data_IF_269542535575
#
_entry.id   IF_269542535575
#
_cell.length_a   1.000
_cell.length_b   1.000
_cell.length_c   1.000
_cell.angle_alpha   90.00
_cell.angle_beta   90.00
_cell.angle_gamma   90.00
#
_symmetry.space_group_name_H-M   'P 1'
#
loop_
_entity.id
_entity.type
_entity.pdbx_description
1 polymer ?
#
# COMPACT_ATOMS: atom_id res chain seq x y z
N UNK A 1 25.21 14.78 16.28
CA UNK A 1 24.16 13.99 14.90
C UNK A 1 22.87 13.78 15.90
N UNK A 2 22.25 14.58 15.55
CA UNK A 2 20.18 14.29 15.87
C UNK A 2 20.05 13.09 15.33
N UNK A 3 19.53 11.58 15.97
CA UNK A 3 19.03 10.96 15.66
C UNK A 3 17.21 11.78 15.26
N UNK A 4 16.52 12.36 13.85
CA UNK A 4 15.41 12.38 13.92
C UNK A 4 14.65 11.66 14.52
N UNK A 5 13.74 11.86 15.33
CA UNK A 5 12.46 11.49 15.65
C UNK A 5 11.44 10.86 15.20
N UNK A 6 11.19 9.99 14.72
CA UNK A 6 10.26 9.29 13.81
C UNK A 6 8.92 9.64 14.19
N UNK A 7 8.32 10.78 14.38
CA UNK A 7 7.30 11.56 14.55
C UNK A 7 5.48 10.35 14.24
N UNK A 8 5.81 9.09 14.31
CA UNK A 8 4.76 8.22 14.45
C UNK A 8 3.12 9.33 14.55
N UNK A 9 2.40 9.26 14.27
CA UNK A 9 0.83 9.75 14.32
C UNK A 9 0.81 9.20 15.50
N UNK A 10 1.04 9.66 16.88
CA UNK A 10 0.94 8.83 17.93
C UNK A 10 -0.64 8.23 18.88
N UNK A 11 -1.16 8.45 18.52
CA UNK A 11 -2.72 8.62 18.51
C UNK A 11 -3.84 7.69 18.11
N UNK A 12 -3.10 7.11 17.24
CA UNK A 12 -4.13 6.10 16.12
C UNK A 12 -3.16 5.38 14.88
N UNK A 13 -1.81 4.96 15.35
CA UNK A 13 -1.32 4.13 14.15
C UNK A 13 -2.05 2.93 14.19
N UNK A 14 -2.16 1.62 13.14
CA UNK A 14 -2.48 0.60 12.79
C UNK A 14 -1.72 -0.28 13.22
N UNK A 15 -1.81 -1.33 13.89
CA UNK A 15 -1.19 -2.15 14.21
C UNK A 15 -1.29 -3.57 13.36
N UNK A 16 -0.57 -3.75 12.37
CA UNK A 16 -0.77 -5.50 11.88
C UNK A 16 -0.43 -6.57 11.88
N UNK A 17 -1.55 -7.31 12.11
CA UNK A 17 -0.81 -8.51 12.69
C UNK A 17 -0.21 -9.61 11.66
N UNK A 18 0.22 -10.51 12.19
CA UNK A 18 1.18 -11.44 11.29
C UNK A 18 0.85 -11.64 10.01
N UNK A 19 -0.50 -12.34 9.99
CA UNK A 19 -0.97 -12.89 8.72
C UNK A 19 -1.89 -11.41 7.68
N UNK A 20 -1.84 -10.27 7.97
CA UNK A 20 -2.03 -8.84 7.27
C UNK A 20 -0.60 -8.22 6.10
N UNK A 21 -1.77 -8.19 5.46
CA UNK A 21 -0.68 -7.62 4.01
C UNK A 21 -0.94 -5.63 3.96
N UNK A 22 -0.42 -4.73 3.73
CA UNK A 22 -0.44 -3.59 3.64
C UNK A 22 0.42 -2.78 2.46
N UNK A 23 -0.57 -2.12 1.63
CA UNK A 23 0.23 -1.40 1.05
C UNK A 23 0.02 -0.22 1.52
N UNK A 24 1.10 0.45 1.67
CA UNK A 24 1.61 1.62 2.49
C UNK A 24 2.39 2.71 1.15
N UNK A 25 1.73 3.87 0.94
CA UNK A 25 1.62 5.66 0.52
C UNK A 25 2.40 6.39 1.46
N UNK A 26 3.95 6.12 1.03
CA UNK A 26 4.94 7.29 1.74
C UNK A 26 4.42 8.53 1.45
N UNK A 27 5.20 9.89 2.67
CA UNK A 27 5.06 11.15 2.29
C UNK A 27 5.79 11.55 0.85
N UNK A 28 6.82 10.86 0.19
CA UNK A 28 7.38 11.46 -0.85
C UNK A 28 6.91 10.87 -1.80
N UNK A 29 5.36 9.85 -1.81
CA UNK A 29 4.91 9.33 -3.04
C UNK A 29 5.68 8.19 -3.27
N UNK A 30 5.83 7.43 -2.55
CA UNK A 30 6.68 6.29 -3.44
C UNK A 30 5.66 5.20 -2.34
N UNK A 31 5.68 3.63 -2.68
CA UNK A 31 4.74 3.07 -1.91
C UNK A 31 5.90 1.86 -1.44
N UNK A 32 5.26 1.22 -0.31
CA UNK A 32 5.79 -0.26 0.57
C UNK A 32 4.79 -1.08 0.66
N UNK A 33 4.95 -1.69 0.16
CA UNK A 33 3.95 -3.33 0.21
C UNK A 33 4.94 -4.05 1.51
N UNK A 34 4.20 -4.30 2.32
CA UNK A 34 4.36 -5.44 3.59
C UNK A 34 3.81 -6.53 3.66
N UNK A 35 4.52 -7.56 3.44
CA UNK A 35 3.75 -8.98 2.91
C UNK A 35 3.25 -9.78 4.60
N UNK A 36 2.45 -10.39 4.44
CA UNK A 36 2.41 -11.37 6.04
C UNK A 36 3.58 -12.41 5.66
N UNK A 37 3.54 -12.67 7.56
CA UNK A 37 4.43 -14.05 7.54
C UNK A 37 4.00 -15.52 7.13
N UNK A 38 4.35 -15.75 5.96
CA UNK A 38 3.63 -16.95 5.37
C UNK A 38 4.67 -18.31 4.99
N UNK A 39 4.72 -19.33 5.37
CA UNK A 39 5.39 -20.33 4.89
C UNK A 39 5.68 -20.21 3.29
N UNK A 40 7.08 -20.87 3.19
CA UNK A 40 7.41 -20.55 1.70
C UNK A 40 6.90 -21.22 1.12
N UNK A 41 6.20 -22.14 1.03
CA UNK A 41 5.46 -23.07 0.27
C UNK A 41 3.47 -22.34 0.09
N UNK A 42 3.11 -21.12 1.06
CA UNK A 42 1.71 -20.70 1.32
C UNK A 42 2.12 -20.05 0.09
N UNK A 43 0.87 -19.84 -0.66
CA UNK A 43 0.24 -18.80 -1.44
C UNK A 43 -0.32 -18.26 -1.10
N UNK A 44 -0.12 -16.83 -0.79
CA UNK A 44 -1.02 -15.62 -0.74
C UNK A 44 -2.56 -15.23 -0.91
N UNK A 45 -3.48 -15.28 0.27
CA UNK A 45 -5.06 -14.93 -0.55
C UNK A 45 -4.71 -14.09 -1.49
N UNK A 46 -5.88 -14.14 -2.08
CA UNK A 46 -6.27 -13.30 -3.63
C UNK A 46 -6.35 -11.94 -2.98
N UNK A 47 -6.65 -11.63 -1.93
CA UNK A 47 -6.39 -10.23 -1.43
C UNK A 47 -5.20 -9.39 -1.21
N UNK A 48 -4.26 -10.33 -0.83
CA UNK A 48 -2.71 -10.12 -0.67
C UNK A 48 -2.36 -10.31 -2.31
N UNK A 49 -2.65 -10.82 -2.96
CA UNK A 49 -2.35 -10.89 -4.52
C UNK A 49 -2.90 -9.75 -5.36
N UNK A 50 -3.80 -9.21 -4.86
CA UNK A 50 -4.08 -8.35 -5.66
C UNK A 50 -3.52 -6.64 -4.99
N UNK A 51 -3.02 -6.57 -3.88
CA UNK A 51 -2.34 -5.84 -3.28
C UNK A 51 -0.60 -5.78 -4.09
N UNK A 52 -0.13 -7.00 -4.50
CA UNK A 52 1.29 -7.40 -4.79
C UNK A 52 1.13 -6.77 -6.45
N UNK A 53 -0.23 -7.31 -7.09
CA UNK A 53 -0.37 -6.53 -8.68
C UNK A 53 -0.64 -5.22 -8.41
N UNK A 54 -1.24 -4.57 -7.48
CA UNK A 54 -1.27 -3.06 -7.65
C UNK A 54 0.37 -2.91 -7.46
N UNK A 55 0.83 -2.84 -6.09
CA UNK A 55 2.18 -2.58 -6.17
C UNK A 55 3.44 -2.34 -7.35
N UNK A 56 3.63 -4.12 -8.03
CA UNK A 56 3.95 -3.88 -9.05
C UNK A 56 3.71 -2.81 -10.06
N UNK A 57 2.12 -2.42 -9.95
CA UNK A 57 1.83 -1.51 -11.19
C UNK A 57 2.07 -0.17 -11.15
N UNK A 58 2.20 0.17 -9.61
CA UNK A 58 2.37 1.66 -9.26
C UNK A 58 3.85 1.95 -9.69
N UNK A 59 4.34 1.74 -10.49
CA UNK A 59 5.83 2.00 -10.94
C UNK A 59 5.14 2.81 -12.38
N UNK A 60 4.43 2.13 -12.98
CA UNK A 60 3.80 2.63 -14.69
C UNK A 60 3.05 3.68 -14.45
N UNK A 61 3.84 5.16 -14.42
CA UNK A 61 3.34 6.27 -14.83
C UNK A 61 1.72 6.51 -15.27
N UNK A 62 1.69 5.79 -16.89
CA UNK A 62 0.40 5.96 -17.21
C UNK A 62 -0.70 4.91 -16.60
N UNK A 63 -0.39 3.82 -16.17
CA UNK A 63 -1.71 3.19 -15.28
C UNK A 63 -1.94 4.06 -14.06
N UNK A 64 -0.97 4.50 -13.00
CA UNK A 64 -1.21 5.42 -12.49
C UNK A 64 -2.34 6.70 -12.29
N UNK A 65 -1.55 7.39 -13.49
CA UNK A 65 -2.85 8.42 -14.48
C UNK A 65 -4.51 7.84 -14.73
N UNK A 66 -4.35 6.79 -15.62
CA UNK A 66 -5.64 5.91 -15.55
C UNK A 66 -6.64 5.90 -14.72
N UNK A 67 -5.86 5.22 -13.43
CA UNK A 67 -6.48 4.82 -12.26
C UNK A 67 -7.10 5.78 -11.50
N UNK A 68 -6.15 7.01 -11.21
CA UNK A 68 -6.63 8.64 -10.75
C UNK A 68 -7.47 8.76 -11.69
N UNK A 69 -7.60 9.11 -13.04
CA UNK A 69 -8.53 9.65 -13.83
C UNK A 69 -10.21 8.72 -13.42
N UNK A 70 -9.70 7.90 -13.46
CA UNK A 70 -11.14 6.71 -12.79
C UNK A 70 -11.86 7.28 -12.00
N UNK A 71 -11.13 7.37 -10.82
CA UNK A 71 -11.49 7.49 -9.36
C UNK A 71 -11.93 8.99 -9.39
N UNK A 72 -11.56 9.94 -10.65
CA UNK A 72 -12.55 11.38 -10.32
C UNK A 72 -13.86 11.25 -11.26
N UNK A 73 -13.57 10.41 -12.37
CA UNK A 73 -14.78 10.14 -13.05
C UNK A 73 -15.91 9.65 -12.17
N UNK A 74 -15.80 8.65 -11.33
CA UNK A 74 -16.75 8.24 -10.18
C UNK A 74 -17.35 9.46 -9.16
N UNK A 75 -16.59 9.98 -8.79
CA UNK A 75 -16.93 10.88 -7.72
C UNK A 75 -17.87 12.24 -8.28
N UNK A 76 -17.69 12.12 -9.29
CA UNK A 76 -18.41 13.53 -10.44
C UNK A 76 -19.92 12.61 -10.61
N UNK A 77 -20.22 11.62 -10.19
CA UNK A 77 -21.33 10.60 -10.91
C UNK A 77 -22.11 10.33 -9.52
N UNK A 78 -21.62 10.87 -8.06
CA UNK A 78 -21.87 10.68 -6.68
C UNK A 78 -22.99 11.68 -6.09
#
# INVERSE_FOLDING_TARGET
MAMAEFKAHSDHGTVLQRDQAALVAEADGSFSLLMPDLPEEALPSEAVQLLVAVAMRTDDPLWVEEMIAFLHEQKTLG
#
